data_IF_052160419174
#
_entry.id   IF_052160419174
#
_cell.length_a   1.000
_cell.length_b   1.000
_cell.length_c   1.000
_cell.angle_alpha   90.00
_cell.angle_beta   90.00
_cell.angle_gamma   90.00
#
_symmetry.space_group_name_H-M   'P 1'
#
loop_
_entity.id
_entity.type
_entity.pdbx_description
1 polymer ?
#
# COMPACT_ATOMS: atom_id res chain seq x y z
N UNK A 1 -26.43 -91.04 -5.11
CA UNK A 1 -26.38 -90.32 -6.39
C UNK A 1 -26.24 -88.70 -6.10
N UNK A 2 -26.62 -88.00 -5.32
CA UNK A 2 -27.39 -86.73 -4.97
C UNK A 2 -26.01 -86.05 -4.65
N UNK A 3 -25.48 -86.22 -3.59
CA UNK A 3 -24.13 -85.06 -3.09
C UNK A 3 -23.52 -84.75 -4.03
N UNK A 4 -23.11 -84.98 -5.69
CA UNK A 4 -22.92 -84.49 -6.76
C UNK A 4 -23.49 -82.94 -7.15
N UNK A 5 -24.62 -83.29 -7.12
CA UNK A 5 -25.86 -82.12 -7.90
C UNK A 5 -25.48 -80.55 -6.94
N UNK A 6 -25.24 -81.10 -5.48
CA UNK A 6 -25.29 -80.24 -4.42
C UNK A 6 -24.29 -79.26 -4.30
N UNK A 7 -22.99 -80.39 -4.95
CA UNK A 7 -21.68 -79.25 -4.63
C UNK A 7 -21.10 -79.22 -6.18
N UNK A 8 -22.18 -79.15 -7.14
CA UNK A 8 -22.33 -78.50 -8.06
C UNK A 8 -23.09 -77.01 -8.52
N UNK A 9 -23.75 -77.11 -7.55
CA UNK A 9 -24.68 -76.03 -7.36
C UNK A 9 -24.24 -74.94 -6.14
N UNK A 10 -23.77 -75.36 -5.12
CA UNK A 10 -22.53 -74.73 -4.21
C UNK A 10 -21.37 -73.85 -5.00
N UNK A 11 -20.39 -74.76 -5.73
CA UNK A 11 -19.21 -74.19 -6.86
C UNK A 11 -19.84 -72.83 -7.43
N UNK A 12 -20.74 -73.25 -8.63
CA UNK A 12 -21.90 -72.57 -9.35
C UNK A 12 -22.12 -71.01 -8.48
N UNK A 13 -22.68 -71.00 -7.51
CA UNK A 13 -22.59 -69.79 -6.26
C UNK A 13 -21.82 -69.25 -6.30
N UNK A 14 -20.62 -70.32 -5.51
CA UNK A 14 -19.64 -69.71 -5.00
C UNK A 14 -18.58 -68.86 -5.90
N UNK A 15 -19.02 -69.27 -7.39
CA UNK A 15 -18.38 -68.61 -8.52
C UNK A 15 -18.97 -67.68 -9.24
N UNK A 16 -20.18 -67.62 -8.66
CA UNK A 16 -20.71 -65.99 -9.10
C UNK A 16 -20.51 -64.91 -7.87
N UNK A 17 -20.39 -65.53 -6.52
CA UNK A 17 -20.35 -64.21 -5.66
C UNK A 17 -19.07 -63.94 -5.82
N UNK A 18 -17.67 -65.04 -6.36
CA UNK A 18 -16.52 -64.48 -7.13
C UNK A 18 -16.51 -63.50 -7.95
N UNK A 19 -17.00 -63.23 -8.68
CA UNK A 19 -17.97 -62.25 -9.85
C UNK A 19 -18.30 -61.34 -9.75
N UNK A 20 -19.04 -61.53 -8.42
CA UNK A 20 -19.54 -59.61 -8.15
C UNK A 20 -18.51 -59.13 -7.23
N UNK A 21 -17.55 -59.69 -6.69
CA UNK A 21 -16.28 -58.90 -5.80
C UNK A 21 -15.65 -57.86 -6.44
N UNK A 22 -15.48 -56.62 -6.81
CA UNK A 22 -14.59 -55.92 -7.04
C UNK A 22 -13.16 -56.42 -7.67
N UNK A 23 -12.89 -56.75 -8.85
CA UNK A 23 -11.67 -57.14 -8.95
C UNK A 23 -10.42 -56.26 -8.16
N UNK A 24 -9.47 -57.62 -7.98
CA UNK A 24 -8.25 -56.65 -7.26
C UNK A 24 -7.52 -55.57 -8.25
N UNK A 25 -7.73 -55.45 -9.22
CA UNK A 25 -7.41 -54.20 -10.63
C UNK A 25 -8.54 -52.67 -9.74
N UNK A 26 -10.01 -53.07 -9.55
CA UNK A 26 -10.83 -51.94 -9.24
C UNK A 26 -10.51 -51.29 -7.71
N UNK A 27 -9.70 -52.70 -7.14
CA UNK A 27 -9.41 -51.83 -5.52
C UNK A 27 -7.82 -51.29 -5.43
N UNK A 28 -7.06 -51.92 -6.24
CA UNK A 28 -5.46 -51.34 -6.62
C UNK A 28 -6.07 -49.33 -7.45
N UNK A 29 -6.85 -49.62 -8.12
CA UNK A 29 -7.77 -48.61 -9.02
C UNK A 29 -7.62 -47.45 -7.94
N UNK A 30 -8.42 -47.70 -6.70
CA UNK A 30 -9.69 -46.85 -5.37
C UNK A 30 -8.26 -46.52 -4.85
N UNK A 31 -7.48 -47.34 -4.53
CA UNK A 31 -6.04 -47.17 -3.67
C UNK A 31 -5.43 -45.69 -4.36
N UNK A 32 -5.13 -45.80 -5.53
CA UNK A 32 -4.27 -45.08 -6.27
C UNK A 32 -5.01 -43.74 -6.27
N UNK A 33 -6.54 -43.86 -6.74
CA UNK A 33 -7.20 -42.59 -6.78
C UNK A 33 -7.14 -41.66 -5.24
N UNK A 34 -7.03 -42.98 -4.68
CA UNK A 34 -7.57 -42.22 -2.25
C UNK A 34 -5.94 -41.85 -2.80
N UNK A 35 -4.77 -42.20 -3.20
CA UNK A 35 -3.48 -41.33 -2.88
C UNK A 35 -3.79 -40.27 -3.23
N UNK A 36 -3.84 -40.09 -4.82
CA UNK A 36 -3.32 -38.59 -5.80
C UNK A 36 -4.90 -37.88 -5.18
N UNK A 37 -5.86 -37.86 -4.52
CA UNK A 37 -6.92 -36.87 -4.05
C UNK A 37 -5.99 -36.53 -2.78
N UNK A 38 -5.21 -37.56 -1.74
CA UNK A 38 -4.78 -36.90 -0.79
C UNK A 38 -3.43 -36.20 -0.98
N UNK A 39 -2.73 -36.22 -2.26
CA UNK A 39 -1.66 -35.59 -2.53
C UNK A 39 -2.04 -34.41 -3.31
N UNK A 40 -3.03 -33.84 -4.03
CA UNK A 40 -3.56 -32.96 -5.08
C UNK A 40 -4.47 -32.40 -3.74
N UNK A 41 -5.14 -32.66 -2.64
CA UNK A 41 -5.50 -31.65 -1.34
C UNK A 41 -4.65 -31.07 -0.55
N UNK A 42 -3.17 -32.05 -0.64
CA UNK A 42 -2.43 -31.19 0.30
C UNK A 42 -1.52 -29.97 -0.89
N UNK A 43 -1.76 -29.95 -2.20
CA UNK A 43 -1.19 -29.38 -3.02
C UNK A 43 -2.08 -28.24 -2.68
N UNK A 44 -3.46 -28.15 -3.20
CA UNK A 44 -4.59 -27.06 -2.76
C UNK A 44 -4.18 -26.60 -1.64
N UNK A 45 -3.33 -26.94 -0.42
CA UNK A 45 -3.51 -26.58 0.83
C UNK A 45 -2.58 -25.72 1.12
N UNK A 46 -1.61 -25.96 0.23
CA UNK A 46 0.05 -25.20 0.17
C UNK A 46 -0.25 -23.92 -0.70
N UNK A 47 -0.89 -23.93 -2.10
CA UNK A 47 -1.70 -23.30 -2.59
C UNK A 47 -2.68 -22.14 -2.08
N UNK A 48 -3.64 -22.30 -1.32
CA UNK A 48 -4.22 -21.75 -0.52
C UNK A 48 -2.91 -20.53 0.63
N UNK A 49 -1.99 -21.46 0.83
CA UNK A 49 -1.44 -20.83 2.10
C UNK A 49 -0.42 -19.53 1.09
N UNK A 50 -0.37 -20.29 0.21
CA UNK A 50 0.65 -19.10 -0.98
C UNK A 50 -0.14 -18.12 -0.95
N UNK A 51 -1.59 -18.29 -1.19
CA UNK A 51 -2.18 -16.98 -1.77
C UNK A 51 -2.48 -16.27 -0.65
N UNK A 52 -3.00 -16.34 0.53
CA UNK A 52 -3.14 -15.71 1.48
C UNK A 52 -2.24 -14.82 2.14
N UNK A 53 -0.82 -15.39 1.88
CA UNK A 53 0.72 -15.15 2.19
C UNK A 53 0.86 -13.61 0.89
N UNK A 54 0.42 -14.02 -0.24
CA UNK A 54 0.49 -12.99 -1.42
C UNK A 54 -0.54 -11.67 -1.15
N UNK A 55 -1.94 -12.29 -0.81
CA UNK A 55 -3.00 -10.81 -0.31
C UNK A 55 -2.43 -10.64 1.25
N UNK A 56 -1.55 -11.08 1.88
CA UNK A 56 -1.30 -10.10 2.90
C UNK A 56 -0.44 -9.68 2.79
N UNK A 57 0.65 -9.60 2.05
CA UNK A 57 1.74 -8.30 0.97
C UNK A 57 1.03 -7.13 0.29
N UNK A 58 0.20 -7.77 -0.32
CA UNK A 58 -0.68 -6.98 -1.16
C UNK A 58 -1.21 -5.70 -0.50
N UNK A 59 -1.71 -6.32 0.41
CA UNK A 59 -2.47 -5.31 1.28
C UNK A 59 -1.08 -4.12 2.13
N UNK A 60 -0.34 -4.90 2.82
CA UNK A 60 1.07 -4.24 3.73
C UNK A 60 1.73 -3.51 2.06
N UNK A 61 1.43 -3.54 1.05
CA UNK A 61 2.45 -2.89 -0.14
C UNK A 61 1.32 -1.37 -0.30
N UNK A 62 -0.26 -1.90 -0.23
CA UNK A 62 -1.36 -1.02 -0.16
C UNK A 62 -1.04 0.54 0.86
N UNK A 63 -0.81 -0.50 1.83
CA UNK A 63 -1.13 0.58 3.21
C UNK A 63 0.03 1.16 3.41
N UNK A 64 1.60 0.64 2.78
CA UNK A 64 2.80 1.46 2.70
C UNK A 64 3.11 2.60 1.96
N UNK A 65 2.31 2.30 0.76
CA UNK A 65 2.15 3.62 -0.54
C UNK A 65 1.51 4.36 0.26
N UNK A 66 0.25 4.02 1.06
CA UNK A 66 -0.90 5.32 1.47
C UNK A 66 0.41 6.02 2.27
N UNK A 67 1.25 5.64 3.49
CA UNK A 67 1.83 5.64 4.75
C UNK A 67 2.45 7.05 4.02
N UNK A 68 3.48 6.24 2.86
CA UNK A 68 4.57 6.79 2.31
C UNK A 68 3.80 8.10 1.34
N UNK A 69 3.01 8.34 1.24
CA UNK A 69 2.31 9.44 0.41
C UNK A 69 1.93 10.54 1.18
N UNK A 70 0.92 9.86 2.57
CA UNK A 70 0.82 10.76 3.36
C UNK A 70 2.00 11.78 4.38
N UNK A 71 2.99 10.76 4.19
CA UNK A 71 4.29 11.65 4.75
C UNK A 71 4.92 12.62 3.93
N UNK A 72 4.88 12.08 2.58
CA UNK A 72 5.25 13.02 1.97
C UNK A 72 4.36 14.59 1.91
N UNK A 73 3.22 14.41 1.41
CA UNK A 73 2.15 15.33 1.75
C UNK A 73 2.90 16.31 2.88
N UNK A 74 2.74 15.36 3.72
CA UNK A 74 2.76 16.24 5.67
C UNK A 74 4.30 16.83 5.36
N UNK A 75 5.43 16.55 4.87
CA UNK A 75 6.96 16.75 4.86
C UNK A 75 6.66 18.07 3.43
N UNK A 76 6.16 18.30 2.62
CA UNK A 76 5.46 19.24 1.80
C UNK A 76 4.94 20.14 2.85
N UNK A 77 4.19 20.22 3.06
CA UNK A 77 2.98 20.99 3.73
C UNK A 77 4.21 21.76 4.94
N UNK A 78 5.03 21.14 5.74
CA UNK A 78 6.16 21.62 6.73
C UNK A 78 7.18 22.38 5.85
N UNK A 79 7.77 21.81 5.13
CA UNK A 79 8.62 22.74 3.87
C UNK A 79 7.99 24.16 3.31
N UNK A 80 6.69 23.92 2.83
CA UNK A 80 6.35 25.08 2.56
C UNK A 80 6.51 26.17 3.91
N UNK A 81 5.45 25.44 4.50
CA UNK A 81 5.35 26.50 5.79
C UNK A 81 6.60 27.44 6.70
N UNK A 82 7.60 26.66 6.51
CA UNK A 82 8.90 26.95 6.72
C UNK A 82 9.68 27.87 5.96
N UNK A 83 9.66 28.04 4.33
CA UNK A 83 10.25 28.59 3.42
C UNK A 83 9.03 29.70 3.86
N UNK A 84 7.61 30.06 3.76
CA UNK A 84 7.07 31.22 4.04
C UNK A 84 7.82 32.27 5.59
N UNK A 85 7.64 31.35 6.65
CA UNK A 85 8.36 31.95 7.84
C UNK A 85 9.79 32.80 7.69
N UNK A 86 10.25 31.49 7.20
CA UNK A 86 11.96 32.44 7.01
C UNK A 86 11.61 33.48 5.96
N UNK A 87 10.85 34.26 4.88
CA UNK A 87 10.54 34.61 4.11
C UNK A 87 10.14 36.09 5.06
N UNK A 88 8.86 35.64 5.79
CA UNK A 88 8.33 37.05 6.45
C UNK A 88 9.36 37.39 7.58
N UNK A 89 10.12 36.15 8.25
CA UNK A 89 11.16 36.58 9.21
C UNK A 89 12.63 37.79 8.72
N UNK A 90 12.71 37.31 7.39
CA UNK A 90 13.45 38.06 6.51
C UNK A 90 13.20 39.04 6.37
N UNK A 91 12.18 39.49 5.90
CA UNK A 91 11.53 41.02 5.67
C UNK A 91 11.42 41.56 6.77
N UNK A 92 10.79 41.32 8.09
CA UNK A 92 10.74 41.65 9.37
C UNK A 92 12.30 42.55 9.96
N UNK A 93 12.81 41.26 9.58
CA UNK A 93 14.53 42.18 9.68
C UNK A 93 14.74 42.77 8.74
N UNK A 94 14.59 43.27 7.76
CA UNK A 94 15.13 44.02 6.93
C UNK A 94 14.05 45.56 6.83
N UNK A 95 13.11 45.33 7.49
CA UNK A 95 12.35 46.45 7.23
C UNK A 95 12.92 46.95 9.17
N UNK A 96 13.22 46.19 10.16
CA UNK A 96 13.34 46.65 11.16
C UNK A 96 14.88 47.04 11.23
N UNK A 97 15.62 46.47 10.19
CA UNK A 97 17.41 47.34 9.70
C UNK A 97 16.99 48.65 8.80
N UNK A 98 16.10 48.70 8.24
CA UNK A 98 15.64 49.84 7.51
C UNK A 98 14.91 51.01 8.56
N UNK A 99 14.47 50.46 9.61
CA UNK A 99 14.00 51.44 10.46
C UNK A 99 14.66 52.41 11.48
N UNK A 100 15.71 51.43 11.72
CA UNK A 100 16.82 51.96 13.08
C UNK A 100 18.12 52.75 12.28
N UNK A 101 18.25 52.17 10.50
CA UNK A 101 18.91 53.01 9.97
C UNK A 101 18.15 54.57 9.19
N UNK A 102 16.65 54.37 9.43
CA UNK A 102 16.29 55.67 9.30
C UNK A 102 15.51 56.87 10.76
N UNK A 103 16.21 56.23 11.45
CA UNK A 103 15.59 57.23 12.84
C UNK A 103 17.18 58.19 12.86
N UNK A 104 18.14 57.80 12.31
CA UNK A 104 19.21 58.84 12.55
C UNK A 104 19.49 60.02 11.49
N UNK A 105 18.46 60.18 10.36
CA UNK A 105 18.22 61.25 9.29
C UNK A 105 17.86 62.26 10.32
N UNK A 106 18.56 63.20 10.41
CA UNK A 106 18.68 64.66 10.75
C UNK A 106 17.91 65.49 9.06
N UNK A 107 17.20 66.27 10.27
CA UNK A 107 16.18 67.21 9.21
C UNK A 107 17.13 68.26 8.40
N UNK A 108 17.55 67.71 6.91
CA UNK A 108 17.94 68.70 5.97
C UNK A 108 17.30 68.64 5.09
N UNK A 109 17.54 69.40 4.27
CA UNK A 109 16.98 69.80 2.74
C UNK A 109 17.17 68.10 1.74
N UNK A 110 15.39 67.73 1.41
CA UNK A 110 15.39 66.38 0.89
C UNK A 110 16.04 66.50 -0.37
N UNK A 111 17.21 65.93 -1.10
CA UNK A 111 17.31 65.89 -2.89
C UNK A 111 16.87 64.28 -3.28
N UNK A 112 15.86 64.38 -3.82
CA UNK A 112 15.52 62.97 -4.71
C UNK A 112 16.47 62.98 -6.08
N UNK A 113 17.51 61.82 -6.70
CA UNK A 113 17.88 62.13 -7.36
C UNK A 113 17.60 62.39 -8.47
N UNK A 114 18.42 63.84 -8.96
CA UNK A 114 17.95 64.55 -10.24
C UNK A 114 18.17 65.62 -9.81
N UNK A 115 18.79 66.64 -9.23
CA UNK A 115 19.33 68.11 -9.46
C UNK A 115 18.45 69.33 -8.64
N UNK A 116 17.36 68.57 -8.48
CA UNK A 116 15.90 69.70 -8.13
C UNK A 116 15.97 69.76 -6.33
N UNK A 117 15.91 70.84 -5.49
CA UNK A 117 15.19 70.51 -4.14
C UNK A 117 14.06 70.57 -4.06
N UNK A 118 13.16 70.19 -3.42
CA UNK A 118 12.17 70.00 -3.38
C UNK A 118 11.67 71.11 -2.19
N UNK A 119 11.10 72.70 -2.98
CA UNK A 119 10.35 73.68 -1.47
C UNK A 119 8.92 72.97 -1.69
N UNK A 120 8.46 72.80 -0.09
CA UNK A 120 7.11 72.61 -0.38
C UNK A 120 7.01 74.01 0.32
N UNK A 121 5.59 74.14 -0.89
CA UNK A 121 5.40 75.44 -0.37
C UNK A 121 4.09 75.41 0.33
N UNK A 122 4.21 76.59 1.29
CA UNK A 122 3.55 76.77 2.29
C UNK A 122 2.31 77.54 1.49
N UNK A 123 0.89 76.95 2.17
CA UNK A 123 -0.24 77.10 1.73
C UNK A 123 -0.70 78.75 2.35
N UNK A 124 -1.23 79.18 0.62
CA UNK A 124 -1.39 80.72 0.94
C UNK A 124 -3.14 80.40 1.45
N UNK A 125 -2.75 81.43 2.73
CA UNK A 125 -4.46 81.54 3.69
C UNK A 125 -5.02 82.72 2.78
N UNK A 126 -5.73 82.84 2.17
CA UNK A 126 -7.15 84.02 2.08
C UNK A 126 -8.23 83.14 2.44
#
# INVERSE_FOLDING_TARGET
>A
MDGSREKEKLYVELKHILARQPGPEAAEQLQIYRHTLRERTKQLKVLSSELNMYESQSQEYKYEIERLGNELVTLKKKYLAQKRKELVQRNKNRVSMNNVFSESKQSGPRFTGGGFPLNQTSKVKL
#
